data_IF_515382581458
#
_entry.id   IF_515382581458
#
_cell.length_a   1.000
_cell.length_b   1.000
_cell.length_c   1.000
_cell.angle_alpha   90.00
_cell.angle_beta   90.00
_cell.angle_gamma   90.00
#
_symmetry.space_group_name_H-M   'P 1'
#
loop_
_entity.id
_entity.type
_entity.pdbx_description
1 polymer ?
#
# COMPACT_ATOMS: atom_id res chain seq x y z
N UNK A 1 -4.77 2.02 -10.04
CA UNK A 1 -4.53 0.82 -9.74
C UNK A 1 -5.42 0.26 -9.18
N UNK A 2 -5.60 -1.29 -9.86
CA UNK A 2 -7.06 -2.00 -8.80
C UNK A 2 -6.01 -3.23 -8.25
N UNK A 3 -6.81 -3.80 -7.20
CA UNK A 3 -6.24 -5.45 -6.88
C UNK A 3 -6.38 -6.73 -8.03
N UNK A 4 -6.76 -6.66 -9.12
CA UNK A 4 -6.99 -7.35 -10.19
C UNK A 4 -5.74 -7.46 -11.08
N UNK A 5 -5.58 -6.20 -11.49
CA UNK A 5 -4.48 -5.89 -11.94
C UNK A 5 -3.21 -6.68 -11.32
N UNK A 6 -3.11 -6.22 -10.05
CA UNK A 6 -2.35 -6.65 -9.20
C UNK A 6 -1.80 -8.09 -9.36
N UNK A 7 -3.49 -8.63 -8.94
CA UNK A 7 -3.18 -10.71 -9.34
C UNK A 7 -2.54 -10.87 -10.55
N UNK A 8 -2.94 -9.87 -11.80
CA UNK A 8 -2.49 -10.08 -13.18
C UNK A 8 -0.84 -10.38 -13.44
N UNK A 9 -0.24 -9.17 -12.49
CA UNK A 9 0.96 -9.01 -12.37
C UNK A 9 1.66 -9.94 -11.49
N UNK A 10 0.99 -10.57 -10.54
CA UNK A 10 1.74 -11.29 -9.70
C UNK A 10 2.24 -12.88 -10.31
N UNK A 11 0.64 -12.98 -11.00
CA UNK A 11 0.37 -14.74 -11.92
C UNK A 11 1.49 -14.30 -13.20
N UNK A 12 1.78 -13.25 -14.00
CA UNK A 12 3.04 -13.55 -14.74
C UNK A 12 4.19 -13.55 -14.42
N UNK A 13 4.50 -12.99 -13.39
CA UNK A 13 5.62 -12.76 -12.73
C UNK A 13 6.14 -14.24 -12.18
N UNK A 14 5.12 -14.99 -11.70
CA UNK A 14 4.91 -16.76 -11.05
C UNK A 14 5.55 -17.08 -12.14
N UNK A 15 4.66 -16.96 -13.92
CA UNK A 15 5.04 -17.53 -14.50
C UNK A 15 6.02 -17.82 -15.10
N UNK A 16 6.94 -16.31 -15.40
CA UNK A 16 8.18 -15.95 -15.96
C UNK A 16 9.22 -16.78 -14.91
N UNK A 17 9.11 -16.55 -13.75
CA UNK A 17 10.18 -16.20 -12.25
C UNK A 17 9.53 -17.38 -11.40
N UNK A 18 9.64 -18.51 -11.73
CA UNK A 18 8.37 -19.94 -10.91
C UNK A 18 9.55 -19.73 -9.69
N UNK A 19 11.24 -19.60 -9.41
CA UNK A 19 11.89 -19.88 -8.39
C UNK A 19 12.72 -18.45 -7.86
N UNK A 20 11.82 -17.31 -8.04
CA UNK A 20 12.66 -15.90 -7.82
C UNK A 20 11.56 -15.17 -6.92
N UNK A 21 12.56 -14.84 -5.65
CA UNK A 21 11.74 -14.15 -4.99
C UNK A 21 11.33 -12.36 -5.53
N UNK A 22 9.99 -12.02 -5.52
CA UNK A 22 10.08 -10.69 -6.65
C UNK A 22 8.97 -9.65 -5.82
N UNK A 23 9.16 -8.32 -5.83
CA UNK A 23 8.28 -7.19 -4.53
C UNK A 23 7.52 -6.98 -6.07
N UNK A 24 6.53 -6.87 -5.02
CA UNK A 24 5.36 -5.73 -5.33
C UNK A 24 5.20 -4.98 -4.62
N UNK A 25 5.27 -3.77 -5.07
CA UNK A 25 5.42 -2.32 -4.41
C UNK A 25 3.72 -1.82 -4.77
N UNK A 26 2.99 -1.60 -4.23
CA UNK A 26 1.66 -0.71 -4.45
C UNK A 26 1.56 0.12 -3.87
N UNK A 27 1.35 1.60 -4.66
CA UNK A 27 1.45 2.90 -4.00
C UNK A 27 -0.21 3.37 -3.86
N UNK A 28 -0.83 4.44 -2.74
CA UNK A 28 -1.89 4.52 -2.45
C UNK A 28 -1.83 5.43 -1.20
N UNK A 29 -2.90 6.34 -0.87
CA UNK A 29 -3.18 6.68 0.68
C UNK A 29 -3.90 6.27 1.19
N UNK A 30 -3.71 5.65 2.36
CA UNK A 30 -4.76 4.80 3.89
C UNK A 30 -5.00 6.16 4.46
N UNK A 31 -6.41 6.33 5.16
CA UNK A 31 -6.98 6.87 6.71
C UNK A 31 -5.99 6.78 7.59
N UNK A 32 -4.98 7.65 7.92
CA UNK A 32 -4.22 6.84 9.08
C UNK A 32 -4.68 7.45 10.62
N UNK A 33 -6.37 8.52 10.91
CA UNK A 33 -6.49 8.14 12.11
C UNK A 33 -7.88 6.66 12.10
N UNK A 34 -8.24 5.89 10.93
CA UNK A 34 -8.61 4.77 10.95
C UNK A 34 -8.22 3.42 10.86
N UNK A 35 -7.64 2.56 11.44
CA UNK A 35 -6.53 1.72 11.20
C UNK A 35 -7.39 0.79 10.49
N UNK A 36 -8.63 0.42 11.18
CA UNK A 36 -9.60 -0.39 10.48
C UNK A 36 -9.40 -0.43 9.32
N UNK A 37 -9.89 1.26 8.49
CA UNK A 37 -10.05 1.73 7.23
C UNK A 37 -8.59 1.60 6.59
N UNK A 38 -7.95 1.70 6.81
CA UNK A 38 -6.38 1.68 6.35
C UNK A 38 -5.99 0.31 6.22
N UNK A 39 -6.57 -0.57 7.14
CA UNK A 39 -6.36 -1.70 6.86
C UNK A 39 -7.37 -2.59 5.37
N UNK A 40 -8.66 -2.22 5.53
CA UNK A 40 -9.40 -2.73 4.54
C UNK A 40 -9.35 -2.28 2.89
N UNK A 41 -8.50 -0.79 3.01
CA UNK A 41 -7.51 -0.45 1.75
C UNK A 41 -6.46 -1.38 1.37
N UNK A 42 -5.74 -1.61 1.99
CA UNK A 42 -4.65 -2.48 1.65
C UNK A 42 -5.07 -4.10 1.44
N UNK A 43 -5.99 -4.63 2.24
CA UNK A 43 -5.83 -5.87 2.10
C UNK A 43 -6.20 -6.32 1.09
N UNK A 44 -7.08 -6.25 0.01
CA UNK A 44 -7.42 -6.65 -1.47
C UNK A 44 -5.83 -6.49 -2.28
N UNK A 45 -5.49 -5.90 -2.12
CA UNK A 45 -3.82 -5.62 -2.65
C UNK A 45 -3.10 -6.91 -2.18
N UNK A 46 -2.96 -6.80 -1.05
CA UNK A 46 -2.55 -8.06 -0.41
C UNK A 46 -2.47 -9.17 -0.89
N UNK A 47 -3.87 -9.37 -0.86
CA UNK A 47 -4.58 -10.77 -1.58
C UNK A 47 -4.11 -11.10 -2.73
N UNK A 48 -4.24 -9.67 -3.21
CA UNK A 48 -3.52 -10.10 -5.29
C UNK A 48 -2.22 -10.13 -5.40
N UNK A 49 -1.63 -10.46 -4.19
CA UNK A 49 -0.17 -10.12 -4.49
C UNK A 49 0.85 -9.31 -4.26
N UNK A 50 0.60 -8.42 -3.59
CA UNK A 50 1.08 -6.72 -3.07
C UNK A 50 2.17 -7.35 -1.92
N UNK A 51 3.58 -7.19 -2.12
CA UNK A 51 4.50 -7.23 -0.87
C UNK A 51 4.61 -5.98 -0.06
N UNK A 52 4.22 -5.04 -0.86
CA UNK A 52 4.72 -3.57 0.04
C UNK A 52 3.78 -2.28 0.01
N UNK A 53 3.72 -2.18 0.69
CA UNK A 53 2.34 -0.67 0.31
C UNK A 53 3.63 0.69 0.49
N UNK A 54 3.79 1.59 -0.57
CA UNK A 54 3.74 2.98 -0.43
C UNK A 54 2.60 3.61 0.18
N UNK A 55 3.25 4.51 0.85
CA UNK A 55 1.98 5.80 1.56
C UNK A 55 2.43 7.01 0.36
N UNK A 56 1.75 6.88 -0.61
CA UNK A 56 1.93 8.35 -2.22
C UNK A 56 1.27 9.15 -1.84
N UNK A 57 1.21 10.48 -0.69
CA UNK A 57 0.70 11.17 -0.54
C UNK A 57 0.81 12.95 -1.58
N UNK A 58 0.90 12.37 -2.92
CA UNK A 58 1.49 13.18 -4.31
C UNK A 58 0.78 14.62 -4.30
N UNK A 59 -0.41 14.80 -3.85
CA UNK A 59 -1.22 15.89 -3.90
C UNK A 59 -1.07 16.57 -2.88
N UNK A 60 -0.43 16.42 -1.88
CA UNK A 60 -0.19 17.17 -0.46
C UNK A 60 0.96 18.54 -0.90
N UNK A 61 0.68 19.65 -0.75
CA UNK A 61 1.32 20.91 -0.62
C UNK A 61 3.00 21.08 -0.64
N UNK A 62 4.08 21.56 -1.12
CA UNK A 62 5.31 21.47 -0.64
C UNK A 62 5.63 22.61 -0.19
N UNK A 63 4.40 22.96 1.40
CA UNK A 63 4.98 23.99 2.31
C UNK A 63 4.86 23.12 3.65
N UNK A 64 5.18 24.15 4.54
CA UNK A 64 5.30 24.05 5.92
C UNK A 64 4.28 23.21 6.90
N UNK A 65 3.10 23.28 6.17
CA UNK A 65 1.60 22.85 6.65
C UNK A 65 1.61 21.41 5.84
N UNK A 66 1.98 21.49 4.68
CA UNK A 66 2.04 19.99 4.03
C UNK A 66 3.39 19.16 4.60
N UNK A 67 4.59 19.43 4.66
CA UNK A 67 5.01 18.64 5.70
C UNK A 67 4.95 18.34 7.03
N UNK A 68 4.28 18.87 7.63
CA UNK A 68 3.48 18.58 8.89
C UNK A 68 2.29 17.61 8.79
N UNK A 69 1.56 17.69 7.55
CA UNK A 69 0.49 16.61 6.46
C UNK A 69 1.33 15.00 6.64
N UNK A 70 2.30 15.14 6.34
CA UNK A 70 3.05 14.14 5.35
C UNK A 70 3.60 13.42 7.39
N UNK A 71 4.20 14.38 7.81
CA UNK A 71 5.17 13.80 9.02
C UNK A 71 4.19 13.55 10.08
N UNK A 72 2.69 13.73 10.62
CA UNK A 72 1.91 12.95 10.95
C UNK A 72 1.10 11.89 10.53
N UNK A 73 0.96 11.62 9.26
CA UNK A 73 0.89 10.20 8.55
C UNK A 73 1.65 9.27 9.08
N UNK A 74 3.19 9.63 8.82
CA UNK A 74 4.20 9.17 9.32
C UNK A 74 4.39 8.40 10.57
N UNK A 75 3.72 8.79 11.16
CA UNK A 75 3.70 9.16 12.84
C UNK A 75 2.46 8.14 13.29
N UNK A 76 1.46 8.09 12.28
CA UNK A 76 0.39 7.13 13.17
C UNK A 76 0.82 5.90 12.39
N UNK A 77 1.88 5.62 11.51
CA UNK A 77 2.39 4.08 11.43
C UNK A 77 1.53 3.39 10.22
N UNK A 78 2.55 2.63 9.81
CA UNK A 78 1.42 1.22 9.12
C UNK A 78 0.19 1.14 8.82
N UNK A 79 -0.76 0.63 8.24
CA UNK A 79 -2.07 -0.10 8.32
C UNK A 79 -1.91 -1.45 8.98
N UNK A 80 -2.11 -1.45 9.98
CA UNK A 80 -2.25 -2.54 11.46
C UNK A 80 -3.27 -3.54 10.85
N UNK A 81 -2.98 -4.79 10.07
CA UNK A 81 -3.70 -6.03 9.74
C UNK A 81 -3.94 -6.30 10.87
N UNK A 82 -5.13 -7.05 11.41
CA UNK A 82 -5.57 -7.59 12.07
C UNK A 82 -6.10 -9.13 11.44
N UNK A 83 -5.88 -10.05 12.26
CA UNK A 83 -6.48 -11.65 11.94
C UNK A 83 -7.97 -11.02 12.31
N UNK A 84 -8.96 -11.09 11.20
CA UNK A 84 -10.10 -11.09 11.04
C UNK A 84 -10.65 -13.12 10.84
#
# INVERSE_FOLDING_TARGET
LTPEAVAEMSAFIQEKKPNEPFDIVVEGETPGENPEEAADVVRPFIQAGATWWLETRWQVPRTAEGKQMVAERVRQGPPVLSEK
#
